data_IF_835434880433
#
_entry.id   IF_835434880433
#
_cell.length_a   1.000
_cell.length_b   1.000
_cell.length_c   1.000
_cell.angle_alpha   90.00
_cell.angle_beta   90.00
_cell.angle_gamma   90.00
#
_symmetry.space_group_name_H-M   'P 1'
#
loop_
_entity.id
_entity.type
_entity.pdbx_description
1 polymer ?
#
# COMPACT_ATOMS: atom_id res chain seq x y z
N UNK A 1 -5.80 10.91 -16.87
CA UNK A 1 -6.89 10.09 -17.18
C UNK A 1 -7.06 9.29 -18.27
N UNK A 2 -6.76 9.65 -19.40
CA UNK A 2 -6.69 8.85 -20.65
C UNK A 2 -5.53 7.31 -20.72
N UNK A 3 -4.79 7.72 -20.35
CA UNK A 3 -3.18 7.29 -20.20
C UNK A 3 -3.60 5.71 -19.01
N UNK A 4 -4.67 6.60 -17.95
CA UNK A 4 -4.74 5.55 -16.58
C UNK A 4 -5.78 4.13 -17.13
N UNK A 5 -6.89 4.54 -18.28
CA UNK A 5 -7.79 4.22 -18.34
C UNK A 5 -7.54 2.97 -19.55
N UNK A 6 -6.66 3.59 -20.71
CA UNK A 6 -5.68 2.65 -21.36
C UNK A 6 -5.06 1.40 -20.80
N UNK A 7 -4.22 1.92 -20.05
CA UNK A 7 -3.40 0.97 -19.03
C UNK A 7 -4.21 -0.18 -18.10
N UNK A 8 -5.15 0.54 -18.06
CA UNK A 8 -6.12 -0.43 -17.21
C UNK A 8 -7.01 -1.60 -18.29
N UNK A 9 -7.39 -0.92 -19.50
CA UNK A 9 -8.11 -2.34 -20.41
C UNK A 9 -6.84 -3.17 -21.08
N UNK A 10 -5.85 -2.52 -21.04
CA UNK A 10 -4.64 -3.42 -21.30
C UNK A 10 -4.45 -4.36 -20.37
N UNK A 11 -4.58 -4.13 -19.22
CA UNK A 11 -4.18 -5.17 -18.17
C UNK A 11 -5.18 -6.09 -17.88
N UNK A 12 -6.23 -5.73 -18.17
CA UNK A 12 -7.67 -6.30 -18.24
C UNK A 12 -7.67 -7.38 -19.02
N UNK A 13 -6.53 -7.77 -20.06
CA UNK A 13 -6.53 -8.56 -20.69
C UNK A 13 -5.46 -9.89 -20.31
N UNK A 14 -5.13 -9.25 -19.57
CA UNK A 14 -3.76 -10.21 -18.56
C UNK A 14 -4.78 -10.57 -17.74
N UNK A 15 -3.91 -11.73 -16.76
CA UNK A 15 -4.44 -12.01 -15.47
C UNK A 15 -4.35 -11.33 -14.53
N UNK A 16 -4.34 -10.25 -14.51
CA UNK A 16 -4.07 -9.47 -13.40
C UNK A 16 -5.69 -8.58 -12.85
N UNK A 17 -5.64 -9.03 -11.45
CA UNK A 17 -6.75 -8.91 -10.78
C UNK A 17 -7.11 -7.25 -10.62
N UNK A 18 -6.06 -6.80 -9.54
CA UNK A 18 -5.85 -5.66 -9.10
C UNK A 18 -5.48 -4.18 -9.84
N UNK A 19 -5.57 -3.34 -10.04
CA UNK A 19 -5.35 -2.29 -10.81
C UNK A 19 -4.82 -1.27 -9.60
N UNK A 20 -3.17 -0.94 -9.78
CA UNK A 20 -2.55 -0.27 -8.81
C UNK A 20 -2.85 1.20 -9.33
N UNK A 21 -2.80 2.35 -9.27
CA UNK A 21 -2.43 3.69 -9.21
C UNK A 21 -2.22 4.69 -8.20
N UNK A 22 -0.54 4.92 -7.94
CA UNK A 22 -0.11 5.80 -6.95
C UNK A 22 -1.02 7.48 -7.14
N UNK A 23 -2.05 7.87 -6.64
CA UNK A 23 -2.27 9.19 -6.73
C UNK A 23 -1.64 9.95 -5.85
N UNK A 24 -1.27 9.78 -4.31
CA UNK A 24 -0.27 10.18 -3.78
C UNK A 24 1.19 9.76 -3.74
N UNK A 25 2.22 10.72 -3.63
CA UNK A 25 3.84 10.07 -3.66
C UNK A 25 4.29 11.23 -2.65
N UNK A 26 4.80 10.45 -2.21
CA UNK A 26 5.58 10.63 -0.62
C UNK A 26 6.98 11.14 -1.28
N UNK A 27 7.31 12.46 -1.79
CA UNK A 27 8.80 12.30 -1.71
C UNK A 27 10.06 12.77 -0.91
N UNK A 28 11.16 12.02 -1.04
CA UNK A 28 11.99 12.80 -0.11
C UNK A 28 12.53 14.10 0.07
N UNK A 29 12.13 14.11 -1.04
CA UNK A 29 12.91 15.52 -1.50
C UNK A 29 11.64 16.41 -2.09
N UNK A 30 11.23 17.59 -1.56
CA UNK A 30 10.26 18.71 -2.19
C UNK A 30 10.95 19.59 -3.83
N UNK A 31 9.67 19.59 -4.41
CA UNK A 31 9.67 20.36 -5.79
C UNK A 31 9.57 19.16 -6.66
N UNK A 32 9.39 17.85 -6.64
CA UNK A 32 9.17 16.85 -7.51
C UNK A 32 7.19 16.69 -7.35
N UNK A 33 7.17 15.69 -8.66
CA UNK A 33 5.92 15.43 -8.74
C UNK A 33 5.14 14.73 -7.78
N UNK A 34 4.06 14.77 -7.04
CA UNK A 34 3.60 14.53 -5.64
C UNK A 34 2.26 13.75 -6.18
N UNK A 35 2.41 13.52 -6.81
CA UNK A 35 1.21 12.43 -7.63
C UNK A 35 -0.18 13.91 -8.04
N UNK A 36 -1.19 13.40 -8.45
CA UNK A 36 -2.42 14.23 -8.90
C UNK A 36 -3.41 14.52 -7.38
N UNK A 37 -3.39 13.74 -6.91
CA UNK A 37 -4.15 13.87 -5.34
C UNK A 37 -5.33 13.15 -5.65
N UNK A 38 -6.46 14.40 -5.11
CA UNK A 38 -7.71 13.48 -4.96
C UNK A 38 -8.59 13.63 -6.48
N UNK A 39 -7.79 14.26 -7.56
CA UNK A 39 -8.11 13.94 -8.87
C UNK A 39 -8.13 13.06 -9.61
N UNK A 40 -6.98 11.76 -9.05
CA UNK A 40 -7.16 10.75 -9.70
C UNK A 40 -8.30 9.57 -9.33
N UNK A 41 -8.97 9.64 -7.53
CA UNK A 41 -9.76 8.67 -7.58
C UNK A 41 -11.21 8.76 -8.02
N UNK A 42 -11.26 9.62 -8.85
CA UNK A 42 -12.54 9.25 -9.94
C UNK A 42 -11.92 8.56 -10.93
N UNK A 43 -10.92 8.73 -11.45
CA UNK A 43 -10.18 7.92 -12.51
C UNK A 43 -10.42 6.28 -12.38
N UNK A 44 -9.93 6.16 -10.97
CA UNK A 44 -9.76 4.54 -10.71
C UNK A 44 -11.35 4.09 -10.05
N UNK A 45 -12.45 4.97 -9.91
CA UNK A 45 -13.47 4.38 -9.61
C UNK A 45 -14.18 3.97 -11.04
N UNK A 46 -13.44 4.69 -12.19
CA UNK A 46 -13.66 4.65 -13.72
C UNK A 46 -13.12 3.65 -14.29
N UNK A 47 -11.95 3.46 -14.08
CA UNK A 47 -11.21 1.83 -13.99
C UNK A 47 -11.97 0.76 -13.88
N UNK A 48 -12.32 0.93 -12.35
CA UNK A 48 -13.10 0.00 -11.45
C UNK A 48 -14.52 -0.70 -12.92
N UNK A 49 -15.08 0.85 -12.40
CA UNK A 49 -16.78 0.63 -13.62
C UNK A 49 -16.22 -0.13 -14.46
N UNK A 50 -15.02 0.17 -15.60
CA UNK A 50 -15.27 -0.60 -17.23
C UNK A 50 -14.71 -1.61 -17.31
N UNK A 51 -13.71 -1.67 -16.10
CA UNK A 51 -12.86 -3.04 -16.16
C UNK A 51 -12.94 -4.31 -15.33
N UNK A 52 -13.84 -4.05 -14.60
CA UNK A 52 -13.92 -4.92 -13.26
C UNK A 52 -12.51 -5.14 -12.37
N UNK A 53 -11.49 -4.59 -12.38
CA UNK A 53 -10.37 -4.83 -11.81
C UNK A 53 -10.90 -4.43 -10.25
N UNK A 54 -10.20 -4.70 -9.41
CA UNK A 54 -9.97 -4.07 -7.97
C UNK A 54 -9.43 -3.03 -8.19
N UNK A 55 -9.68 -1.62 -7.37
CA UNK A 55 -8.38 -0.55 -7.29
C UNK A 55 -7.91 -0.17 -6.07
N UNK A 56 -6.95 0.26 -6.40
CA UNK A 56 -6.00 0.08 -5.31
C UNK A 56 -5.32 1.68 -5.12
N UNK A 57 -5.48 2.38 -4.04
CA UNK A 57 -4.09 3.36 -3.89
C UNK A 57 -3.42 3.41 -2.46
N UNK A 58 -2.37 3.82 -2.82
CA UNK A 58 -1.66 4.40 -1.29
C UNK A 58 -2.36 5.11 0.05
N UNK A 59 -2.45 5.28 0.95
CA UNK A 59 -3.05 5.68 2.19
C UNK A 59 -1.62 6.10 3.24
N UNK A 60 -2.02 7.40 3.63
CA UNK A 60 -0.66 8.00 4.17
C UNK A 60 -0.56 8.86 5.70
N UNK A 61 -1.92 8.96 5.41
CA UNK A 61 -3.15 9.62 6.54
C UNK A 61 -4.55 9.55 6.80
N UNK A 62 -5.35 10.35 7.58
CA UNK A 62 -6.77 10.18 7.72
C UNK A 62 -7.75 10.83 6.42
N UNK A 63 -6.94 11.98 5.98
CA UNK A 63 -7.51 12.40 5.09
C UNK A 63 -7.77 11.81 3.60
N UNK A 64 -6.27 11.05 3.78
CA UNK A 64 -6.64 9.90 2.28
C UNK A 64 -7.33 8.53 2.48
N UNK A 65 -7.72 8.03 3.85
CA UNK A 65 -8.52 7.40 3.82
C UNK A 65 -9.99 7.80 3.79
N UNK A 66 -10.42 8.35 4.49
CA UNK A 66 -11.64 9.10 4.07
C UNK A 66 -12.19 9.09 2.92
N UNK A 67 -11.16 9.72 1.50
CA UNK A 67 -11.11 10.10 0.13
C UNK A 67 -11.77 8.57 -0.49
N UNK A 68 -10.47 8.10 -0.20
CA UNK A 68 -10.32 6.71 -0.36
C UNK A 68 -11.49 6.12 -0.52
N UNK A 69 -12.20 6.01 0.98
CA UNK A 69 -13.64 5.42 1.53
C UNK A 69 -15.11 5.59 0.60
N UNK A 70 -14.76 7.48 0.61
CA UNK A 70 -15.92 8.09 -0.17
C UNK A 70 -15.80 7.64 -1.64
N UNK A 71 -14.33 7.32 -2.42
CA UNK A 71 -14.54 6.93 -3.80
C UNK A 71 -14.42 5.30 -4.13
N UNK A 72 -14.98 4.92 -3.03
CA UNK A 72 -15.26 3.47 -3.13
C UNK A 72 -14.15 2.52 -3.61
N UNK A 73 -12.92 2.59 -3.14
CA UNK A 73 -11.50 1.97 -3.27
C UNK A 73 -11.18 1.10 -2.73
N UNK A 74 -11.26 -0.35 -3.27
CA UNK A 74 -11.11 -1.55 -2.85
C UNK A 74 -10.31 -1.78 -1.60
N UNK A 75 -8.94 -1.58 -2.19
CA UNK A 75 -7.87 -2.04 -1.26
C UNK A 75 -7.01 -0.73 -0.85
N UNK A 76 -6.89 -0.55 0.06
CA UNK A 76 -5.76 0.31 0.66
C UNK A 76 -4.65 0.09 1.16
N UNK A 77 -3.51 0.88 0.77
CA UNK A 77 -2.19 0.47 1.52
C UNK A 77 -1.23 1.32 2.15
N UNK A 78 -0.86 1.20 3.52
CA UNK A 78 -0.15 1.89 4.13
C UNK A 78 1.38 1.92 3.26
N UNK A 79 1.86 2.95 3.12
CA UNK A 79 3.61 3.14 2.20
C UNK A 79 4.07 2.84 3.66
N UNK A 80 6.20 2.16 2.47
CA UNK A 80 6.76 1.87 3.69
C UNK A 80 7.08 3.39 4.25
N UNK A 81 6.86 4.41 4.04
CA UNK A 81 6.99 5.72 4.78
C UNK A 81 6.26 5.93 6.41
N UNK A 82 5.13 5.44 5.63
CA UNK A 82 4.41 6.03 7.26
C UNK A 82 4.16 4.55 7.61
N UNK A 83 4.57 3.41 7.42
CA UNK A 83 4.61 2.30 8.35
C UNK A 83 5.46 2.51 9.58
N UNK A 84 6.87 3.19 9.35
CA UNK A 84 7.65 3.71 10.22
C UNK A 84 7.46 4.54 11.00
N UNK A 85 6.19 5.25 11.24
CA UNK A 85 5.53 5.92 11.96
C UNK A 85 4.52 5.68 12.78
N UNK A 86 4.33 4.86 14.05
CA UNK A 86 3.61 4.48 14.84
C UNK A 86 2.04 5.57 15.15
N UNK A 87 2.68 6.79 15.17
CA UNK A 87 1.47 7.81 15.46
C UNK A 87 0.32 8.14 14.06
N UNK A 88 1.42 7.82 13.02
CA UNK A 88 0.34 8.19 11.65
C UNK A 88 -0.66 6.50 10.97
N UNK A 89 0.09 5.51 11.83
CA UNK A 89 -0.60 4.41 11.43
C UNK A 89 -1.84 4.05 12.48
N UNK A 90 -1.48 4.50 13.70
CA UNK A 90 -2.67 4.83 14.89
C UNK A 90 -3.74 5.40 14.19
N UNK A 91 -3.54 6.52 13.79
CA UNK A 91 -4.81 7.71 13.36
C UNK A 91 -5.02 7.17 11.85
N UNK A 92 -4.90 6.32 11.35
CA UNK A 92 -5.35 5.37 9.99
C UNK A 92 -5.95 4.36 10.33
N UNK A 93 -5.67 3.86 12.10
CA UNK A 93 -6.58 2.44 12.31
C UNK A 93 -7.78 2.95 12.71
N UNK A 94 -7.39 4.07 13.45
CA UNK A 94 -8.93 4.91 14.20
C UNK A 94 -9.80 5.32 13.13
N UNK A 95 -9.29 5.57 11.76
CA UNK A 95 -10.15 6.13 10.43
C UNK A 95 -10.77 4.97 9.83
N UNK A 96 -10.23 3.50 10.41
CA UNK A 96 -10.92 2.48 9.55
C UNK A 96 -11.43 1.61 10.34
N UNK A 97 -11.85 2.38 11.58
CA UNK A 97 -12.73 1.42 12.54
C UNK A 97 -14.37 1.18 11.89
N UNK A 98 -14.60 -0.17 11.67
CA UNK A 98 -16.19 -0.49 11.43
C UNK A 98 -16.37 -0.26 9.40
N UNK A 99 -15.09 -0.12 9.13
CA UNK A 99 -14.81 -0.03 7.63
C UNK A 99 -14.35 -1.52 7.19
N UNK A 100 -15.51 -1.97 6.05
CA UNK A 100 -14.91 -2.99 5.44
C UNK A 100 -14.58 -3.05 4.31
N UNK A 101 -12.92 -3.10 4.39
CA UNK A 101 -12.04 -2.80 3.22
C UNK A 101 -10.82 -3.42 3.40
N UNK A 102 -10.15 -4.11 2.42
CA UNK A 102 -9.04 -4.70 2.67
C UNK A 102 -7.79 -3.70 2.76
N UNK A 103 -6.82 -3.67 3.50
CA UNK A 103 -5.83 -2.87 4.09
C UNK A 103 -4.62 -3.70 3.48
N UNK A 104 -3.92 -3.31 2.99
CA UNK A 104 -2.14 -3.78 2.63
C UNK A 104 -1.21 -2.86 3.25
N UNK A 105 -0.21 -3.26 4.08
CA UNK A 105 0.60 -3.22 4.95
C UNK A 105 1.91 -3.05 4.25
N UNK A 106 2.64 -2.22 3.58
CA UNK A 106 4.44 -2.34 3.62
C UNK A 106 4.98 -2.17 4.24
N UNK A 107 6.42 -3.14 4.40
CA UNK A 107 7.14 -3.49 5.16
C UNK A 107 7.90 -1.64 5.79
N UNK A 108 8.11 -1.59 6.57
CA UNK A 108 8.85 -0.02 6.74
C UNK A 108 10.12 -0.19 5.71
N UNK A 109 10.69 1.11 5.64
CA UNK A 109 11.91 1.27 4.86
C UNK A 109 13.16 1.46 5.49
N UNK A 110 13.28 1.36 6.58
CA UNK A 110 14.24 0.37 7.91
C UNK A 110 14.07 -0.87 8.01
N UNK A 111 14.96 -1.92 8.21
CA UNK A 111 14.90 -3.31 8.36
C UNK A 111 14.46 -3.03 9.98
N UNK A 112 13.26 -3.08 10.05
CA UNK A 112 12.54 -3.50 11.61
C UNK A 112 11.60 -4.00 11.56
N UNK A 113 11.67 -4.96 11.84
CA UNK A 113 10.47 -6.20 12.13
C UNK A 113 9.30 -5.40 13.46
N UNK A 114 9.53 -5.00 14.00
CA UNK A 114 8.43 -4.43 15.19
C UNK A 114 8.37 -3.61 15.09
N UNK A 115 8.49 -2.61 14.25
CA UNK A 115 7.70 -1.44 13.13
C UNK A 115 6.31 -2.36 12.41
N UNK A 116 6.93 -3.11 11.60
CA UNK A 116 5.99 -3.85 11.15
C UNK A 116 5.24 -4.81 11.37
N UNK A 117 5.35 -5.57 12.67
CA UNK A 117 4.12 -6.06 13.43
C UNK A 117 3.36 -5.12 14.18
N UNK A 118 4.02 -4.47 14.60
CA UNK A 118 3.12 -3.55 15.60
C UNK A 118 2.42 -2.54 14.32
N UNK A 119 2.78 -2.49 12.88
CA UNK A 119 1.69 -1.78 11.98
C UNK A 119 0.39 -2.83 11.84
N UNK A 120 0.99 -3.81 11.53
CA UNK A 120 -0.29 -4.94 11.56
C UNK A 120 -0.85 -5.55 12.93
N UNK A 121 -0.57 -5.09 13.88
CA UNK A 121 -1.62 -5.22 15.13
C UNK A 121 -2.06 -3.94 15.22
N UNK A 122 -2.42 -3.24 15.13
CA UNK A 122 -2.91 -1.80 15.51
C UNK A 122 -4.48 -1.92 14.01
N UNK A 123 -3.96 -2.18 13.42
CA UNK A 123 -4.68 -2.49 11.69
C UNK A 123 -5.67 -3.24 11.96
N UNK A 124 -5.32 -5.04 12.96
CA UNK A 124 -6.18 -5.49 13.88
C UNK A 124 -7.28 -5.45 14.28
N UNK A 125 -6.12 -4.77 15.59
CA UNK A 125 -7.20 -4.27 16.53
C UNK A 125 -8.04 -3.20 16.02
N UNK A 126 -7.89 -2.50 15.24
CA UNK A 126 -9.40 -1.48 14.41
C UNK A 126 -10.33 -2.24 14.22
N UNK A 127 -10.25 -3.93 14.25
CA UNK A 127 -11.34 -4.83 13.23
C UNK A 127 -11.31 -5.12 12.07
N UNK A 128 -9.72 -4.63 11.29
CA UNK A 128 -9.62 -4.55 10.12
C UNK A 128 -9.66 -6.64 9.91
N UNK A 129 -10.65 -7.44 8.73
CA UNK A 129 -10.45 -8.60 9.11
C UNK A 129 -9.86 -9.18 7.52
N UNK A 130 -9.58 -8.44 6.30
CA UNK A 130 -8.94 -7.97 5.39
C UNK A 130 -7.80 -7.66 5.13
N UNK A 131 -6.88 -8.48 5.85
CA UNK A 131 -5.60 -8.05 6.07
C UNK A 131 -4.69 -8.73 5.06
N UNK A 132 -3.53 -7.85 4.26
CA UNK A 132 -2.22 -8.61 4.02
C UNK A 132 -0.85 -7.46 4.19
N UNK A 133 -0.02 -7.93 3.74
CA UNK A 133 1.11 -7.25 3.96
C UNK A 133 2.21 -7.63 2.60
N UNK A 134 2.98 -6.05 2.30
CA UNK A 134 3.75 -5.85 1.33
C UNK A 134 5.07 -6.63 1.63
N UNK A 135 6.16 -7.16 0.81
CA UNK A 135 7.76 -7.40 0.78
C UNK A 135 7.92 -6.00 -0.32
N UNK A 136 8.72 -4.76 -0.21
CA UNK A 136 9.21 -4.48 -1.02
C UNK A 136 10.58 -3.76 -0.63
N UNK A 137 11.56 -4.96 0.23
CA UNK A 137 12.67 -4.71 0.29
C UNK A 137 12.61 -3.67 1.73
N UNK A 138 13.90 -3.12 1.73
CA UNK A 138 14.75 -2.35 2.94
C UNK A 138 15.87 -1.11 2.40
N UNK A 139 15.44 -0.28 2.91
CA UNK A 139 16.95 1.01 2.24
C UNK A 139 17.93 0.79 3.29
N UNK A 140 18.86 0.62 2.38
CA UNK A 140 20.35 0.38 2.81
C UNK A 140 21.38 1.09 2.18
N UNK A 141 22.12 1.73 3.05
CA UNK A 141 23.07 2.72 2.33
C UNK A 141 24.27 1.95 1.63
N UNK A 142 24.57 2.65 0.41
CA UNK A 142 25.46 1.66 -0.60
C UNK A 142 25.01 0.77 -1.05
N UNK A 143 23.85 0.03 -1.62
CA UNK A 143 23.28 -1.17 -1.89
C UNK A 143 23.86 -0.97 -3.37
N UNK A 144 25.27 -1.94 -3.82
CA UNK A 144 25.27 -1.95 -5.07
C UNK A 144 24.37 -2.66 -5.87
N UNK A 145 23.52 -4.08 -5.65
CA UNK A 145 22.94 -4.61 -6.22
C UNK A 145 21.35 -4.39 -6.16
N UNK A 146 20.88 -3.87 -5.03
CA UNK A 146 19.49 -3.81 -4.93
C UNK A 146 19.08 -2.36 -4.58
N UNK A 147 17.73 -1.49 -5.42
CA UNK A 147 17.23 -0.87 -4.67
C UNK A 147 16.94 -0.41 -3.39
N UNK A 148 16.20 -1.88 -2.93
CA UNK A 148 16.04 -1.87 -1.91
C UNK A 148 16.52 -3.44 -1.19
N UNK A 149 17.13 -3.75 -0.68
CA UNK A 149 18.25 -5.43 -0.15
C UNK A 149 16.69 -5.80 0.51
N UNK A 150 16.42 -6.92 -0.48
CA UNK A 150 15.47 -7.37 0.41
C UNK A 150 15.08 -8.09 1.96
N UNK A 151 16.16 -8.55 2.18
CA UNK A 151 16.59 -9.05 3.59
C UNK A 151 15.36 -10.00 3.83
N UNK A 152 15.35 -10.98 3.30
CA UNK A 152 14.08 -12.14 3.59
C UNK A 152 13.80 -12.63 4.77
N UNK A 153 14.88 -12.84 5.22
CA UNK A 153 14.77 -13.04 6.83
C UNK A 153 13.71 -12.49 7.84
N UNK A 154 13.49 -10.87 7.40
CA UNK A 154 12.60 -10.24 8.43
C UNK A 154 11.14 -10.61 7.55
N UNK A 155 11.16 -10.94 6.63
CA UNK A 155 9.57 -11.47 6.08
C UNK A 155 9.35 -12.46 6.61
N UNK A 156 9.92 -13.20 6.69
CA UNK A 156 10.15 -14.69 7.14
C UNK A 156 9.81 -14.70 8.77
N UNK A 157 10.43 -14.07 9.56
CA UNK A 157 9.88 -13.84 10.97
C UNK A 157 8.43 -12.88 11.26
N UNK A 158 8.31 -12.50 9.91
CA UNK A 158 7.27 -11.71 9.84
C UNK A 158 5.82 -12.94 9.78
N UNK A 159 5.92 -13.61 9.18
CA UNK A 159 5.27 -15.38 8.76
C UNK A 159 5.28 -16.18 9.78
N UNK A 160 5.94 -16.61 10.65
CA UNK A 160 6.33 -16.68 11.50
C UNK A 160 5.68 -16.46 13.06
N UNK A 161 5.12 -14.88 13.05
CA UNK A 161 4.03 -14.23 14.16
C UNK A 161 3.09 -14.63 13.62
N UNK A 162 2.72 -14.30 12.16
CA UNK A 162 1.10 -14.25 11.45
C UNK A 162 1.01 -15.14 10.20
N UNK A 163 1.27 -16.74 10.33
CA UNK A 163 1.42 -17.72 9.22
C UNK A 163 0.10 -17.20 8.72
N UNK A 164 -0.89 -17.22 8.41
CA UNK A 164 -2.31 -17.06 7.63
C UNK A 164 -2.09 -15.95 7.20
N UNK A 165 -1.28 -14.41 7.27
CA UNK A 165 -1.27 -13.41 6.59
C UNK A 165 -0.73 -13.23 5.08
N UNK A 166 -1.61 -13.19 4.15
CA UNK A 166 -0.84 -13.22 2.92
C UNK A 166 0.18 -12.24 2.73
N UNK A 167 0.99 -12.30 1.94
CA UNK A 167 1.80 -11.95 1.92
C UNK A 167 2.61 -11.45 0.17
N UNK A 168 2.48 -10.30 -0.26
CA UNK A 168 2.79 -9.84 -1.70
C UNK A 168 4.23 -9.49 -1.75
N UNK A 169 4.54 -9.89 -2.98
CA UNK A 169 6.50 -9.29 -3.26
C UNK A 169 6.16 -7.74 -4.24
N UNK A 170 6.51 -6.94 -3.83
CA UNK A 170 6.89 -5.47 -4.78
C UNK A 170 7.97 -5.51 -5.41
N UNK A 171 8.20 -6.81 -6.37
CA UNK A 171 10.00 -7.07 -7.15
C UNK A 171 10.23 -5.89 -7.20
N UNK A 172 9.45 -4.39 -8.18
CA UNK A 172 9.82 -3.03 -8.88
C UNK A 172 10.56 -2.48 -7.63
N UNK A 173 10.20 -2.62 -6.65
CA UNK A 173 11.43 -1.85 -5.65
C UNK A 173 12.25 -2.36 -4.97
N UNK A 174 12.65 -3.40 -5.32
CA UNK A 174 13.56 -4.50 -4.81
C UNK A 174 14.70 -4.68 -5.68
N UNK A 175 14.42 -4.85 -7.05
CA UNK A 175 15.45 -4.51 -8.23
C UNK A 175 15.62 -2.81 -8.67
#
# INVERSE_FOLDING_TARGET
QEQVLQTAHLLKETDTNVFRAGIWKPRTRPGGFEGVGEKGLPWLQQVKKETGLLVTTEVGNVEHVEKALKYDIDILWIGARTTVNPFAVQEIAEALKGVNKTVLIKNPVNPDLALWLGAVERIQNAGISQLGVIHRGFSTYNSLHYRNNPKWHIAIELKKEFPDLPLILDQSHIC
#
